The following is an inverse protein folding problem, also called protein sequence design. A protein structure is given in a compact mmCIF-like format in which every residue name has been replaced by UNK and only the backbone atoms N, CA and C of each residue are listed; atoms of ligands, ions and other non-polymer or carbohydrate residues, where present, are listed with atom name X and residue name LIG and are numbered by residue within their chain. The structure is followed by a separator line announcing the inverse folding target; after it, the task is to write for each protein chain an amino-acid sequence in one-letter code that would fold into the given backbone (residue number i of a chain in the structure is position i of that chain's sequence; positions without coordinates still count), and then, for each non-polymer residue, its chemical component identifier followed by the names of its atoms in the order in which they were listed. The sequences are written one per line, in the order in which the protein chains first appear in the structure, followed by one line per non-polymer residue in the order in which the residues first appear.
data_IF_128320002267
#
_entry.id   IF_128320002267
#
_cell.length_a   1.000
_cell.length_b   1.000
_cell.length_c   1.000
_cell.angle_alpha   90.00
_cell.angle_beta   90.00
_cell.angle_gamma   90.00
#
_symmetry.space_group_name_H-M   'P 1'
#
loop_
_entity.id
_entity.type
_entity.pdbx_description
1 polymer ?
#
# COMPACT_ATOMS: atom_id res chain seq x y z
N UNK A 1 18.48 -2.24 16.75
CA UNK A 1 17.94 -2.58 15.46
C UNK A 1 15.92 -2.52 15.49
N UNK A 2 15.88 -1.66 14.08
CA UNK A 2 14.25 -1.32 14.07
C UNK A 2 13.71 -2.70 13.59
N UNK A 3 12.98 -3.85 14.38
CA UNK A 3 12.38 -5.03 14.03
C UNK A 3 11.11 -5.14 14.22
N UNK A 4 10.54 -3.72 15.02
CA UNK A 4 9.11 -4.02 15.62
C UNK A 4 7.74 -4.48 14.12
N UNK A 5 7.70 -4.65 13.35
CA UNK A 5 7.38 -5.21 12.38
C UNK A 5 7.86 -6.50 11.07
N UNK A 6 9.24 -6.86 12.03
CA UNK A 6 9.78 -7.96 10.94
C UNK A 6 9.03 -9.44 11.63
N UNK A 7 7.46 -9.53 11.61
CA UNK A 7 7.81 -10.72 11.73
C UNK A 7 7.04 -11.61 9.97
N UNK A 8 6.95 -12.42 10.06
CA UNK A 8 6.44 -12.95 8.23
C UNK A 8 5.22 -12.77 7.92
N UNK A 9 4.40 -12.76 8.84
CA UNK A 9 3.05 -12.44 8.61
C UNK A 9 2.58 -10.41 8.64
N UNK A 10 3.70 -10.27 9.90
CA UNK A 10 3.49 -8.61 9.23
C UNK A 10 4.13 -8.21 7.89
N UNK A 11 4.91 -8.61 7.61
CA UNK A 11 6.01 -8.47 6.10
C UNK A 11 5.13 -8.60 4.85
N UNK A 12 3.95 -9.95 5.18
CA UNK A 12 3.89 -10.43 4.07
C UNK A 12 2.54 -9.91 3.55
N UNK A 13 1.88 -9.45 5.28
CA UNK A 13 0.65 -7.90 4.96
C UNK A 13 0.94 -6.75 4.53
N UNK A 14 2.13 -6.28 4.56
CA UNK A 14 2.86 -5.14 4.23
C UNK A 14 3.16 -5.07 2.57
N UNK A 15 3.20 -6.60 2.39
CA UNK A 15 3.97 -6.26 0.34
C UNK A 15 2.57 -6.47 -0.08
N UNK A 16 1.47 -7.62 0.55
CA UNK A 16 -0.13 -7.55 -0.08
C UNK A 16 -0.68 -6.09 -0.10
N UNK A 17 -0.66 -5.11 0.63
CA UNK A 17 -1.77 -4.05 0.83
C UNK A 17 -0.30 -2.99 -0.28
N UNK A 18 0.71 -3.00 -0.37
CA UNK A 18 1.30 -1.98 -0.78
C UNK A 18 1.00 -2.35 -2.65
N UNK A 19 0.88 -4.09 -3.02
CA UNK A 19 0.55 -4.27 -4.48
C UNK A 19 -0.88 -4.15 -4.63
N UNK A 20 -1.77 -4.08 -3.89
CA UNK A 20 -3.07 -3.96 -3.85
C UNK A 20 -3.04 -2.51 -4.01
N UNK A 21 -3.00 -1.39 -3.27
CA UNK A 21 -2.89 0.02 -3.31
C UNK A 21 -2.34 0.16 -5.07
N UNK A 22 -1.06 -0.46 -5.43
CA UNK A 22 -0.64 -0.13 -6.79
C UNK A 22 -2.21 -0.88 -7.90
N UNK A 23 -2.09 -1.71 -7.83
CA UNK A 23 -3.01 -2.27 -8.67
C UNK A 23 -4.36 -1.01 -9.30
N UNK A 24 -4.60 -0.96 -7.56
CA UNK A 24 -5.78 -0.30 -7.74
C UNK A 24 -5.32 1.36 -8.85
N UNK A 25 -4.28 1.95 -8.53
CA UNK A 25 -3.70 2.97 -8.97
C UNK A 25 -3.64 3.17 -10.58
N UNK A 26 -3.23 1.76 -10.81
CA UNK A 26 -3.11 0.98 -12.42
C UNK A 26 -4.34 0.82 -13.17
N UNK A 27 -5.60 0.41 -12.22
CA UNK A 27 -6.79 0.13 -12.98
C UNK A 27 -7.07 2.04 -12.95
N UNK A 28 -7.03 2.73 -12.62
CA UNK A 28 -7.88 3.92 -12.61
C UNK A 28 -8.72 4.42 -11.58
N UNK A 29 -8.37 3.08 -10.22
CA UNK A 29 -9.17 3.30 -9.25
C UNK A 29 -8.43 4.27 -8.02
N UNK A 30 -9.16 4.90 -7.07
CA UNK A 30 -8.67 5.75 -5.76
C UNK A 30 -7.94 4.30 -5.22
N UNK A 31 -6.15 4.64 -4.88
CA UNK A 31 -6.10 3.54 -3.84
C UNK A 31 -6.66 3.40 -2.60
N UNK A 32 -6.42 3.23 -1.61
CA UNK A 32 -7.48 2.88 -0.29
C UNK A 32 -6.13 3.55 0.33
N UNK A 33 -5.01 3.17 0.77
CA UNK A 33 -3.96 4.06 1.36
C UNK A 33 -3.63 5.00 1.49
N UNK A 34 -4.02 5.57 0.02
CA UNK A 34 -3.74 7.03 -0.67
C UNK A 34 -3.69 8.21 0.58
N UNK A 35 -2.01 8.44 0.70
CA UNK A 35 -1.46 9.56 1.74
C UNK A 35 -1.91 10.84 0.78
N UNK A 36 -1.44 11.35 0.04
CA UNK A 36 -1.26 12.75 -0.57
C UNK A 36 -2.42 12.44 -1.61
N UNK A 37 -3.76 12.87 -1.04
CA UNK A 37 -4.86 13.09 -1.63
C UNK A 37 -4.93 13.88 -3.15
N UNK A 38 -4.42 15.14 -2.64
CA UNK A 38 -3.96 16.04 -3.77
C UNK A 38 -2.95 15.68 -5.36
N UNK A 39 -2.45 14.52 -5.30
CA UNK A 39 -1.38 13.83 -6.25
C UNK A 39 -2.76 12.76 -6.91
N UNK A 40 -3.84 12.48 -6.27
CA UNK A 40 -4.96 11.89 -6.99
C UNK A 40 -5.41 12.67 -8.16
N UNK A 41 -5.09 12.20 -9.51
CA UNK A 41 -6.25 12.74 -10.62
C UNK A 41 -6.64 11.94 -11.86
N UNK A 42 -7.16 11.18 -11.10
CA UNK A 42 -8.43 10.02 -11.40
C UNK A 42 -9.19 10.88 -13.14
#
# INVERSE_FOLDING_TARGET
PHIGSATHETREAMATCAVENLLAALAGERPVNLVNTGAWKG
#
